data_IF_934377296734
#
_entry.id   IF_934377296734
#
_cell.length_a   1.000
_cell.length_b   1.000
_cell.length_c   1.000
_cell.angle_alpha   90.00
_cell.angle_beta   90.00
_cell.angle_gamma   90.00
#
_symmetry.space_group_name_H-M   'P 1'
#
loop_
_entity.id
_entity.type
_entity.pdbx_description
1 polymer ?
#
# COMPACT_ATOMS: atom_id res chain seq x y z
N UNK A 1 74.98 14.43 -38.95
CA UNK A 1 73.78 13.65 -39.09
C UNK A 1 73.31 13.23 -37.72
N UNK A 2 72.49 14.99 -36.88
CA UNK A 2 72.36 14.84 -35.73
C UNK A 2 70.37 14.13 -35.86
N UNK A 3 70.47 13.21 -34.87
CA UNK A 3 68.91 12.63 -34.34
C UNK A 3 68.36 13.11 -34.26
N UNK A 4 67.21 13.04 -34.31
CA UNK A 4 65.74 13.38 -33.52
C UNK A 4 65.52 12.93 -32.58
N UNK A 5 65.28 13.24 -31.39
CA UNK A 5 64.35 12.57 -30.67
C UNK A 5 62.95 12.90 -30.35
N UNK A 6 61.55 12.13 -30.63
CA UNK A 6 60.15 12.73 -29.92
C UNK A 6 60.23 12.78 -28.78
N UNK A 7 59.71 14.31 -28.35
CA UNK A 7 59.01 14.45 -27.11
C UNK A 7 57.91 12.99 -26.76
N UNK A 8 58.53 12.48 -25.58
CA UNK A 8 57.50 11.27 -25.09
C UNK A 8 56.72 12.12 -23.96
N UNK A 9 55.47 12.40 -24.13
CA UNK A 9 54.22 13.47 -23.44
C UNK A 9 54.32 12.32 -22.48
N UNK A 10 54.60 12.65 -21.15
CA UNK A 10 54.51 11.96 -20.09
C UNK A 10 52.95 12.39 -19.50
N UNK A 11 52.07 11.65 -20.04
CA UNK A 11 50.25 12.27 -19.31
C UNK A 11 49.81 11.64 -18.04
N UNK A 12 50.36 12.55 -17.21
CA UNK A 12 50.37 12.14 -15.87
C UNK A 12 49.18 11.72 -15.49
N UNK A 13 48.03 10.59 -15.62
CA UNK A 13 46.71 10.51 -14.89
C UNK A 13 46.76 10.99 -13.31
N UNK A 14 46.63 12.26 -13.33
CA UNK A 14 45.65 12.99 -12.01
C UNK A 14 44.35 12.47 -12.57
N UNK A 15 43.97 10.97 -12.12
CA UNK A 15 42.69 11.04 -11.92
C UNK A 15 42.62 11.25 -10.07
N UNK A 16 41.90 12.19 -10.22
CA UNK A 16 41.06 12.85 -9.46
C UNK A 16 40.15 11.84 -8.54
N UNK A 17 40.26 11.11 -7.37
CA UNK A 17 39.54 10.21 -6.77
C UNK A 17 38.86 11.32 -5.89
N UNK A 18 37.57 11.64 -6.83
CA UNK A 18 36.29 12.31 -6.05
C UNK A 18 35.88 11.25 -5.38
N UNK A 19 35.61 11.59 -3.87
CA UNK A 19 34.81 10.94 -3.28
C UNK A 19 33.68 10.54 -3.54
N UNK A 20 33.59 9.30 -4.03
CA UNK A 20 32.01 8.80 -3.90
C UNK A 20 31.39 9.37 -2.58
N UNK A 21 30.65 10.49 -2.64
CA UNK A 21 30.05 10.79 -2.01
C UNK A 21 28.40 9.44 -2.02
N UNK A 22 28.69 9.12 -0.73
CA UNK A 22 27.64 8.05 -0.02
C UNK A 22 26.85 9.28 0.14
N UNK A 23 25.51 9.03 -0.84
CA UNK A 23 24.30 9.51 -0.21
C UNK A 23 23.70 9.40 0.64
N UNK A 24 23.70 9.75 1.83
CA UNK A 24 23.01 9.13 3.11
C UNK A 24 21.60 8.43 2.30
N UNK A 25 21.46 7.05 3.19
CA UNK A 25 19.90 6.44 2.47
C UNK A 25 18.87 7.66 2.95
N UNK A 26 18.49 8.45 2.10
CA UNK A 26 17.56 9.44 2.56
C UNK A 26 16.21 8.85 2.81
N UNK A 27 16.24 7.23 2.74
CA UNK A 27 14.84 6.24 3.26
C UNK A 27 15.32 5.26 4.11
N UNK A 28 14.45 5.68 5.71
CA UNK A 28 14.88 4.37 6.32
C UNK A 28 13.77 3.47 6.70
N UNK A 29 14.03 2.17 6.98
CA UNK A 29 13.14 1.41 6.44
C UNK A 29 13.59 0.74 8.10
N UNK A 30 12.71 1.19 8.77
CA UNK A 30 12.38 0.40 10.62
C UNK A 30 12.51 -1.12 10.42
N UNK A 31 11.03 -1.55 9.64
CA UNK A 31 10.83 -2.60 9.64
C UNK A 31 9.87 -2.93 8.29
N UNK A 32 10.00 -3.97 7.49
CA UNK A 32 11.16 -5.61 7.80
C UNK A 32 12.57 -4.82 7.76
N UNK A 33 13.54 -5.84 8.73
CA UNK A 33 14.37 -5.80 8.79
C UNK A 33 14.97 -7.50 7.71
N UNK A 34 16.09 -7.33 6.87
CA UNK A 34 16.21 -8.50 5.47
C UNK A 34 16.70 -9.64 6.49
N UNK A 35 16.83 -10.58 5.72
CA UNK A 35 17.44 -11.58 6.30
C UNK A 35 16.24 -12.72 7.34
N UNK A 36 16.44 -13.77 7.22
CA UNK A 36 16.00 -14.49 8.20
C UNK A 36 14.82 -14.22 9.01
N UNK A 37 13.51 -13.79 9.05
CA UNK A 37 12.23 -13.73 10.04
C UNK A 37 11.43 -15.03 10.69
N UNK A 38 11.36 -14.91 12.06
CA UNK A 38 10.71 -16.39 12.34
C UNK A 38 9.56 -15.57 13.09
N UNK A 39 8.22 -16.11 13.13
CA UNK A 39 7.05 -15.26 13.68
C UNK A 39 7.27 -15.51 15.39
N UNK A 40 6.78 -14.84 16.21
CA UNK A 40 6.85 -15.19 17.34
C UNK A 40 5.91 -16.26 17.66
N UNK A 41 6.45 -17.36 18.52
CA UNK A 41 5.54 -18.51 18.89
C UNK A 41 4.28 -18.64 18.63
N UNK A 42 2.93 -18.87 18.24
CA UNK A 42 1.72 -18.81 18.31
C UNK A 42 1.65 -17.48 17.79
N UNK A 43 1.95 -16.68 17.13
CA UNK A 43 1.89 -15.20 16.71
C UNK A 43 1.51 -14.38 17.88
N UNK A 44 2.12 -14.31 18.98
CA UNK A 44 2.04 -13.19 20.06
C UNK A 44 2.44 -11.97 19.94
N UNK A 45 1.45 -11.01 20.11
CA UNK A 45 1.58 -9.92 19.20
C UNK A 45 0.96 -9.30 17.79
N UNK A 46 1.25 -10.50 17.22
CA UNK A 46 0.58 -10.15 16.06
C UNK A 46 -0.55 -9.80 16.07
N UNK A 47 -1.07 -8.65 15.75
CA UNK A 47 -2.54 -8.26 15.75
C UNK A 47 -2.86 -8.09 14.27
N UNK A 48 -3.74 -8.61 13.51
CA UNK A 48 -3.76 -8.80 12.06
C UNK A 48 -5.27 -7.99 11.95
N UNK A 49 -6.74 -7.82 12.78
CA UNK A 49 -7.25 -7.33 12.61
C UNK A 49 -7.48 -5.69 13.12
N UNK A 50 -7.52 -4.53 12.56
CA UNK A 50 -7.45 -3.42 13.23
C UNK A 50 -9.07 -3.10 13.80
N UNK A 51 -8.80 -2.45 14.78
CA UNK A 51 -10.19 -2.13 15.43
C UNK A 51 -10.39 -0.59 15.32
N UNK A 52 -11.63 -0.39 13.65
CA UNK A 52 -11.78 1.25 12.95
C UNK A 52 -12.87 1.64 14.27
N UNK A 53 -12.41 2.59 14.63
CA UNK A 53 -13.18 3.58 16.04
C UNK A 53 -13.76 4.91 14.86
N UNK A 54 -14.53 4.70 14.47
CA UNK A 54 -15.07 5.95 13.64
C UNK A 54 -15.35 7.53 14.46
N UNK A 55 -15.08 8.59 13.57
CA UNK A 55 -14.63 8.44 12.41
C UNK A 55 -12.72 7.83 12.26
N UNK A 56 -12.28 6.92 11.52
CA UNK A 56 -10.89 6.31 11.35
C UNK A 56 -10.31 7.27 9.95
N UNK A 57 -9.63 8.30 11.07
CA UNK A 57 -8.72 9.11 10.00
C UNK A 57 -7.34 9.12 9.71
N UNK A 58 -6.70 7.28 9.88
CA UNK A 58 -5.52 6.66 9.35
C UNK A 58 -6.21 5.40 9.80
N UNK A 59 -4.86 4.78 9.45
CA UNK A 59 -3.76 3.07 9.66
C UNK A 59 -3.72 3.59 11.08
N UNK A 60 -4.36 2.70 11.89
CA UNK A 60 -4.31 2.98 13.34
C UNK A 60 -3.32 1.64 13.25
N UNK A 61 -2.18 1.57 13.54
CA UNK A 61 -1.55 0.55 14.67
C UNK A 61 -1.68 0.51 15.85
N UNK A 62 -2.47 -1.00 16.22
CA UNK A 62 -2.63 -1.34 17.69
C UNK A 62 -1.61 -1.20 18.57
N UNK A 63 -1.55 -0.85 19.57
CA UNK A 63 -0.77 -0.90 21.06
C UNK A 63 0.17 -1.95 21.14
N UNK A 64 1.14 -2.52 20.81
CA UNK A 64 1.38 -3.72 20.95
C UNK A 64 1.90 -4.74 19.94
N UNK A 65 1.92 -4.23 18.71
CA UNK A 65 2.05 -4.76 17.76
C UNK A 65 3.20 -5.49 17.64
N UNK A 66 3.19 -6.59 17.09
CA UNK A 66 4.84 -7.00 16.36
C UNK A 66 5.67 -6.58 15.46
N UNK A 67 6.52 -5.89 15.98
CA UNK A 67 7.48 -6.01 14.13
C UNK A 67 7.67 -6.39 13.09
N UNK A 68 6.99 -7.78 13.32
CA UNK A 68 7.16 -8.95 12.45
C UNK A 68 5.42 -8.69 11.47
N UNK A 69 5.01 -7.91 12.09
CA UNK A 69 3.52 -7.82 11.28
C UNK A 69 3.45 -6.05 10.60
N UNK A 70 4.18 -5.17 10.97
CA UNK A 70 4.52 -3.98 10.45
C UNK A 70 5.42 -3.50 9.46
N UNK A 71 5.53 -2.90 8.40
CA UNK A 71 6.06 -2.05 7.19
C UNK A 71 6.03 -0.62 8.38
N UNK A 72 7.17 -0.14 8.83
CA UNK A 72 7.88 1.16 9.46
C UNK A 72 8.83 1.77 8.88
N UNK A 73 8.99 2.74 9.30
CA UNK A 73 10.56 3.91 8.58
C UNK A 73 9.98 5.48 8.47
N UNK A 74 11.03 5.61 7.92
CA UNK A 74 10.67 7.14 7.10
C UNK A 74 11.41 7.55 6.19
N UNK A 75 10.91 8.93 5.43
CA UNK A 75 11.75 9.20 3.96
C UNK A 75 11.97 10.78 4.59
N UNK A 76 13.05 11.02 4.68
CA UNK A 76 13.98 12.31 5.06
C UNK A 76 13.72 13.49 4.04
N UNK A 77 14.01 13.22 2.96
CA UNK A 77 13.83 13.77 1.82
C UNK A 77 12.79 14.04 1.45
N UNK A 78 11.70 14.42 1.69
CA UNK A 78 10.50 14.89 1.36
C UNK A 78 10.23 15.81 0.48
N UNK A 79 9.89 16.16 -0.61
CA UNK A 79 9.30 17.70 -1.39
C UNK A 79 8.85 18.62 -0.34
N UNK A 80 9.35 19.65 0.29
CA UNK A 80 8.82 20.76 0.90
C UNK A 80 7.39 20.85 0.84
N UNK A 81 7.27 21.00 -0.40
CA UNK A 81 5.98 21.53 -1.21
C UNK A 81 4.88 20.15 -2.00
N UNK A 82 5.25 19.23 -1.80
CA UNK A 82 4.63 17.94 -1.98
C UNK A 82 3.22 16.92 -0.81
N UNK A 83 2.14 17.21 -1.38
CA UNK A 83 1.36 16.15 -0.49
C UNK A 83 0.79 15.39 -1.02
N UNK A 84 1.50 14.96 -2.43
CA UNK A 84 1.73 13.48 -2.75
C UNK A 84 2.09 12.29 -1.88
N UNK A 85 1.87 11.00 -2.26
CA UNK A 85 1.61 9.87 -1.22
C UNK A 85 3.03 9.81 -1.99
N UNK A 86 4.11 8.96 -0.51
CA UNK A 86 4.75 7.84 -1.45
C UNK A 86 4.66 6.28 -1.79
N UNK A 87 5.26 5.80 -2.11
CA UNK A 87 4.82 4.62 -2.74
C UNK A 87 5.46 3.16 -2.05
N UNK A 88 4.58 2.51 -1.41
CA UNK A 88 4.85 0.92 -1.27
C UNK A 88 4.60 0.35 -2.30
N UNK A 89 5.73 -0.37 -1.95
CA UNK A 89 5.60 -1.83 -3.11
C UNK A 89 5.55 -3.49 -2.14
N UNK A 90 4.62 -4.25 -2.32
CA UNK A 90 5.10 -5.30 -1.47
C UNK A 90 4.68 -6.49 -2.34
N UNK A 91 6.05 -7.18 -2.64
CA UNK A 91 6.02 -8.35 -3.11
C UNK A 91 5.29 -8.22 -5.01
N UNK A 92 5.85 -6.71 -4.96
CA UNK A 92 5.68 -6.34 -6.50
C UNK A 92 3.96 -5.53 -6.53
N UNK A 93 3.11 -5.84 -5.67
CA UNK A 93 2.12 -4.75 -5.85
C UNK A 93 2.14 -3.84 -5.02
N UNK A 94 2.23 -2.62 -5.93
CA UNK A 94 2.00 -0.99 -5.41
C UNK A 94 1.04 -0.40 -5.12
N UNK A 95 1.49 0.45 -3.91
CA UNK A 95 0.50 0.98 -2.99
C UNK A 95 0.64 2.53 -2.82
N UNK A 96 0.01 3.63 -2.25
CA UNK A 96 -0.22 4.53 -2.11
C UNK A 96 0.35 4.67 -0.94
N UNK A 97 1.72 5.53 -0.28
CA UNK A 97 1.68 5.30 0.93
C UNK A 97 1.93 6.82 1.49
N UNK A 98 0.40 6.91 2.86
CA UNK A 98 0.65 8.14 3.13
C UNK A 98 2.34 8.25 4.29
N UNK A 99 2.10 9.71 4.92
CA UNK A 99 3.12 9.96 5.16
C UNK A 99 2.70 11.24 6.04
N UNK A 100 3.37 11.42 7.33
CA UNK A 100 3.07 12.53 8.49
C UNK A 100 4.31 13.36 8.14
N UNK A 101 4.16 14.65 8.28
CA UNK A 101 4.71 16.21 8.42
C UNK A 101 6.30 16.10 8.21
N UNK A 102 6.78 14.95 9.57
CA UNK A 102 8.16 14.42 9.36
C UNK A 102 8.49 13.19 8.14
N UNK A 103 7.47 12.88 7.65
CA UNK A 103 7.92 11.92 6.50
C UNK A 103 7.59 10.03 6.97
N UNK A 104 7.36 10.14 8.14
CA UNK A 104 7.42 9.02 8.79
C UNK A 104 5.70 7.94 8.07
N UNK A 105 5.90 6.78 8.28
CA UNK A 105 5.42 5.93 7.73
C UNK A 105 4.65 4.53 8.81
N UNK A 106 3.88 3.77 9.18
CA UNK A 106 3.54 2.74 9.78
C UNK A 106 2.59 2.12 9.26
N UNK A 107 2.72 1.02 9.00
CA UNK A 107 1.60 0.11 7.92
C UNK A 107 1.58 -1.44 8.88
N UNK A 108 0.38 -1.94 9.55
CA UNK A 108 0.23 -3.23 9.56
C UNK A 108 0.27 -4.10 8.61
N UNK A 109 0.70 -5.19 8.26
CA UNK A 109 1.05 -6.28 6.63
C UNK A 109 1.18 -7.67 7.36
N UNK A 110 0.42 -8.53 6.46
CA UNK A 110 0.55 -9.71 7.00
C UNK A 110 1.43 -10.20 5.95
N UNK A 111 2.72 -10.89 5.81
CA UNK A 111 3.36 -11.05 4.89
C UNK A 111 3.31 -12.87 4.89
N UNK A 112 3.47 -13.21 3.43
CA UNK A 112 3.13 -14.72 3.38
C UNK A 112 4.33 -15.07 3.93
N UNK A 113 4.51 -16.60 3.81
CA UNK A 113 5.26 -17.59 4.16
C UNK A 113 6.42 -17.81 3.03
N UNK A 114 8.03 -17.30 2.96
CA UNK A 114 8.61 -17.92 2.14
C UNK A 114 9.08 -16.22 1.52
N UNK A 115 9.53 -16.46 0.40
CA UNK A 115 10.45 -15.04 0.26
C UNK A 115 9.40 -14.06 -0.10
N UNK A 116 9.99 -12.55 0.96
CA UNK A 116 9.42 -11.39 0.97
C UNK A 116 9.75 -10.52 0.25
N UNK A 117 9.67 -9.10 -0.19
CA UNK A 117 9.85 -7.82 -0.77
C UNK A 117 8.89 -6.75 -0.48
N UNK A 118 10.23 -6.20 0.20
CA UNK A 118 9.15 -4.63 0.44
C UNK A 118 10.16 -3.38 0.25
N UNK A 119 9.55 -2.32 -1.01
CA UNK A 119 10.22 -1.20 -1.09
C UNK A 119 9.43 -0.18 -1.16
N UNK A 120 10.31 1.07 -0.43
CA UNK A 120 9.54 2.47 -0.51
C UNK A 120 10.36 3.25 -1.51
N UNK A 121 9.66 4.02 -1.81
CA UNK A 121 9.78 5.48 -2.63
C UNK A 121 9.29 6.40 -2.44
N UNK A 122 10.20 7.53 -2.25
CA UNK A 122 10.17 8.80 -2.15
C UNK A 122 8.52 9.16 -3.69
N UNK A 123 7.85 10.42 -3.20
CA UNK A 123 7.22 10.77 -3.57
C UNK A 123 6.83 11.47 -5.16
N UNK A 124 8.33 11.97 -5.19
CA UNK A 124 8.78 12.02 -6.81
C UNK A 124 9.60 11.16 -7.40
N UNK A 125 9.41 9.87 -6.64
CA UNK A 125 10.36 8.54 -7.05
C UNK A 125 11.98 8.79 -7.29
N UNK A 126 12.61 9.58 -6.89
CA UNK A 126 14.14 9.86 -7.03
C UNK A 126 14.33 8.96 -5.82
N UNK A 127 14.15 9.00 -4.60
CA UNK A 127 14.57 7.73 -3.73
C UNK A 127 13.91 6.75 -3.61
N UNK A 128 14.74 5.33 -3.28
CA UNK A 128 14.27 3.95 -3.39
C UNK A 128 14.85 3.49 -2.49
N UNK A 129 14.19 2.56 -1.49
CA UNK A 129 15.06 1.75 -0.72
C UNK A 129 13.68 0.41 -0.79
N UNK A 130 14.83 -0.77 -0.77
CA UNK A 130 14.30 -1.96 -0.67
C UNK A 130 15.12 -2.54 -0.26
N UNK A 131 14.25 -3.86 1.10
CA UNK A 131 14.78 -4.93 1.75
C UNK A 131 13.97 -5.94 1.18
N UNK A 132 15.03 -7.37 1.22
CA UNK A 132 14.19 -8.48 0.92
C UNK A 132 14.22 -9.42 2.55
N UNK A 133 13.35 -10.20 2.51
CA UNK A 133 13.73 -11.27 3.53
C UNK A 133 12.76 -12.13 3.63
N UNK A 134 13.00 -13.56 4.13
CA UNK A 134 12.33 -14.93 4.24
C UNK A 134 11.94 -14.84 5.20
N UNK A 135 10.27 -14.83 5.17
CA UNK A 135 9.67 -15.09 6.56
C UNK A 135 9.13 -16.71 6.65
N UNK A 136 9.31 -17.04 7.79
CA UNK A 136 9.02 -18.30 8.07
C UNK A 136 7.98 -18.66 9.07
N UNK A 137 7.10 -17.99 9.15
CA UNK A 137 6.08 -17.74 10.16
C UNK A 137 5.37 -19.26 10.55
N UNK A 138 5.48 -19.52 12.09
CA UNK A 138 5.11 -20.43 12.60
C UNK A 138 4.14 -20.18 13.38
N UNK A 139 3.05 -19.17 13.52
CA UNK A 139 2.33 -18.70 14.22
C UNK A 139 0.87 -18.51 13.40
N UNK A 140 1.04 -17.52 12.37
CA UNK A 140 0.04 -17.05 11.71
C UNK A 140 -0.27 -17.61 10.32
N UNK A 141 -1.62 -18.67 9.65
CA UNK A 141 -1.56 -18.78 8.77
C UNK A 141 -1.78 -17.95 7.52
N UNK A 142 -1.08 -17.92 7.01
CA UNK A 142 -0.67 -16.89 5.23
C UNK A 142 -2.64 -16.99 5.17
N UNK A 143 -2.62 -15.93 4.25
CA UNK A 143 -4.12 -15.39 3.51
C UNK A 143 -3.26 -16.51 2.04
N UNK A 144 -4.44 -17.32 1.32
CA UNK A 144 -4.37 -17.99 -0.24
C UNK A 144 -5.12 -17.09 -0.83
N UNK A 145 -6.05 -16.63 -0.47
CA UNK A 145 -6.74 -15.85 -2.02
C UNK A 145 -6.80 -14.33 -0.60
N UNK A 146 -6.14 -13.10 -1.37
CA UNK A 146 -6.31 -11.53 -1.44
C UNK A 146 -6.60 -11.55 -1.91
N UNK A 147 -7.34 -10.21 -1.95
CA UNK A 147 -7.66 -8.80 -2.55
C UNK A 147 -7.09 -7.61 -1.94
N UNK A 148 -6.52 -6.76 -2.21
CA UNK A 148 -6.17 -5.49 -1.70
C UNK A 148 -6.99 -4.49 -2.99
N UNK A 149 -7.50 -3.00 -1.97
CA UNK A 149 -7.87 -2.30 -2.98
C UNK A 149 -7.24 -0.95 -2.36
N UNK A 150 -6.37 0.09 -3.29
CA UNK A 150 -6.55 1.15 -2.87
C UNK A 150 -6.70 2.09 -3.50
N UNK A 151 -6.45 3.86 -3.83
CA UNK A 151 -7.02 4.82 -4.58
C UNK A 151 -6.15 5.58 -4.79
N UNK A 152 -6.28 6.37 -5.50
CA UNK A 152 -4.94 7.45 -6.11
C UNK A 152 -5.73 8.97 -5.05
N UNK A 153 -6.84 9.52 -4.57
CA UNK A 153 -7.77 10.63 -4.26
C UNK A 153 -7.53 10.49 -2.92
N UNK A 154 -7.56 11.93 -2.30
CA UNK A 154 -7.05 11.46 -0.48
C UNK A 154 -8.75 12.11 -0.12
N UNK A 155 -9.02 11.83 0.73
CA UNK A 155 -10.34 11.88 1.39
C UNK A 155 -11.53 11.74 0.59
N UNK A 156 -11.08 10.55 0.25
CA UNK A 156 -12.33 9.30 -0.62
C UNK A 156 -12.34 8.52 -0.05
N UNK A 157 -13.44 7.88 -0.07
CA UNK A 157 -13.70 6.48 0.76
C UNK A 157 -14.67 5.33 -0.46
N UNK A 158 -13.29 4.44 -0.26
CA UNK A 158 -13.86 3.28 -1.48
C UNK A 158 -14.53 1.90 -0.15
N UNK A 159 -15.00 1.56 -0.51
CA UNK A 159 -15.72 0.07 0.04
C UNK A 159 -15.28 -0.99 -0.64
N UNK A 160 -14.54 -1.97 -0.29
CA UNK A 160 -14.16 -3.60 -0.50
C UNK A 160 -15.54 -4.66 -0.44
N UNK A 161 -15.88 -4.76 -1.21
CA UNK A 161 -17.08 -6.01 -1.05
C UNK A 161 -16.65 -7.23 -1.87
N UNK A 162 -16.72 -8.73 -0.94
CA UNK A 162 -16.75 -9.47 -1.87
C UNK A 162 -17.82 -10.50 -1.28
N UNK A 163 -18.12 -11.29 -2.46
CA UNK A 163 -19.12 -12.22 -2.26
C UNK A 163 -18.42 -13.55 -2.41
N UNK A 164 -18.34 -14.89 -1.70
CA UNK A 164 -17.74 -15.96 -1.66
C UNK A 164 -18.97 -16.79 -2.29
N UNK A 165 -18.15 -17.83 -2.54
CA UNK A 165 -19.10 -19.08 -3.39
C UNK A 165 -20.08 -19.62 -2.44
N UNK A 166 -20.27 -19.85 -1.04
CA UNK A 166 -21.16 -20.32 -0.61
C UNK A 166 -22.49 -18.71 -0.11
N UNK A 167 -22.37 -17.84 -0.64
CA UNK A 167 -23.17 -16.56 -0.65
C UNK A 167 -22.59 -15.63 0.36
N UNK A 168 -21.69 -16.02 1.35
CA UNK A 168 -21.49 -14.83 2.60
C UNK A 168 -20.90 -13.71 1.26
N UNK A 169 -20.96 -12.15 2.43
CA UNK A 169 -20.85 -11.13 2.07
C UNK A 169 -19.96 -10.44 2.76
N UNK A 170 -18.85 -10.18 2.44
CA UNK A 170 -17.66 -9.93 3.34
C UNK A 170 -17.44 -8.29 3.19
N UNK A 171 -17.47 -7.23 3.91
CA UNK A 171 -17.39 -6.20 3.85
C UNK A 171 -17.52 -4.86 4.65
N UNK A 172 -17.17 -3.79 5.33
CA UNK A 172 -17.11 -2.76 6.03
C UNK A 172 -18.18 -3.18 7.35
N UNK A 173 -19.07 -3.74 6.79
CA UNK A 173 -20.40 -3.74 7.84
C UNK A 173 -20.31 -5.49 8.21
N UNK A 174 -19.78 -6.01 7.72
CA UNK A 174 -19.86 -7.89 8.25
C UNK A 174 -18.08 -8.75 7.50
N UNK A 175 -17.49 -8.18 8.31
CA UNK A 175 -16.17 -8.60 8.44
C UNK A 175 -15.29 -9.46 8.41
N UNK A 176 -16.31 -10.49 9.36
CA UNK A 176 -15.68 -12.29 9.47
C UNK A 176 -16.96 -12.82 8.87
N UNK A 177 -16.89 -14.03 8.24
CA UNK A 177 -17.82 -14.89 7.51
C UNK A 177 -17.12 -15.88 8.70
N UNK A 178 -17.96 -17.07 9.14
CA UNK A 178 -17.95 -18.59 9.36
C UNK A 178 -16.84 -19.09 8.44
N UNK A 179 -17.06 -18.86 7.43
CA UNK A 179 -15.93 -19.98 5.97
C UNK A 179 -14.61 -19.36 6.40
N UNK A 180 -14.08 -18.34 7.12
CA UNK A 180 -12.93 -17.88 7.44
C UNK A 180 -12.61 -16.81 6.15
N UNK A 181 -13.48 -16.31 5.71
CA UNK A 181 -13.01 -14.81 5.03
C UNK A 181 -13.36 -13.90 5.62
N UNK A 182 -11.81 -12.80 5.58
CA UNK A 182 -11.91 -12.15 6.96
C UNK A 182 -11.62 -10.26 6.10
N UNK A 183 -12.03 -9.51 6.31
CA UNK A 183 -11.85 -8.04 5.65
C UNK A 183 -10.33 -7.69 6.85
N UNK A 184 -9.18 -7.86 6.31
CA UNK A 184 -8.34 -8.17 7.69
C UNK A 184 -8.42 -6.33 7.96
N UNK A 185 -8.04 -5.96 6.71
CA UNK A 185 -7.33 -3.97 7.13
C UNK A 185 -8.27 -3.19 6.47
N UNK A 186 -9.45 -2.37 7.25
CA UNK A 186 -10.35 -1.37 6.28
C UNK A 186 -9.68 -0.02 6.77
N UNK A 187 -9.61 0.68 5.80
CA UNK A 187 -9.27 2.43 6.00
C UNK A 187 -10.21 3.21 5.53
N UNK A 188 -11.05 3.74 5.93
CA UNK A 188 -11.63 4.81 5.39
C UNK A 188 -11.59 6.27 5.20
N UNK A 189 -10.02 6.48 5.21
CA UNK A 189 -9.69 7.84 5.02
C UNK A 189 -8.07 7.50 4.20
N UNK A 190 -7.89 8.14 3.82
CA UNK A 190 -6.34 8.35 2.70
C UNK A 190 -6.74 7.97 1.57
N UNK A 191 -5.79 6.64 1.22
CA UNK A 191 -5.54 5.62 0.11
C UNK A 191 -5.59 4.65 0.05
N UNK A 192 -6.23 4.21 1.42
CA UNK A 192 -6.07 2.62 1.30
C UNK A 192 -5.66 2.20 2.05
N UNK A 193 -5.01 0.73 2.41
CA UNK A 193 -5.98 0.03 1.34
C UNK A 193 -6.91 -0.67 2.31
N UNK A 194 -8.09 -0.95 1.62
CA UNK A 194 -8.64 -2.43 1.98
C UNK A 194 -8.49 -3.42 1.94
N UNK A 195 -8.18 -4.91 2.69
CA UNK A 195 -7.97 -6.00 2.41
C UNK A 195 -8.75 -6.85 2.77
N UNK A 196 -9.17 -7.85 1.63
CA UNK A 196 -10.07 -9.42 1.69
C UNK A 196 -8.81 -10.46 2.17
N UNK A 197 -8.71 -11.68 3.12
CA UNK A 197 -8.34 -12.40 3.31
C UNK A 197 -8.75 -13.58 3.64
N UNK A 198 -8.08 -14.45 2.98
CA UNK A 198 -8.99 -16.14 2.96
C UNK A 198 -7.86 -17.01 3.36
N UNK A 199 -7.36 -17.39 4.39
CA UNK A 199 -6.13 -18.46 4.31
C UNK A 199 -7.13 -20.00 3.73
N UNK A 200 -8.17 -20.15 3.76
CA UNK A 200 -8.86 -21.20 3.31
C UNK A 200 -9.77 -21.04 2.10
N UNK A 201 -9.50 -20.60 1.08
CA UNK A 201 -10.56 -20.42 -0.11
C UNK A 201 -11.73 -21.41 -0.51
N UNK A 202 -12.67 -21.17 -0.14
CA UNK A 202 -13.76 -22.39 -0.53
C UNK A 202 -13.78 -22.47 -1.78
N UNK A 203 -13.86 -23.83 -2.79
CA UNK A 203 -14.21 -23.93 -4.35
C UNK A 203 -15.18 -22.90 -5.09
N UNK A 204 -14.93 -22.50 -5.82
CA UNK A 204 -16.08 -22.06 -6.83
C UNK A 204 -16.17 -20.36 -7.08
N UNK A 205 -17.43 -19.95 -7.68
CA UNK A 205 -17.57 -18.55 -7.70
C UNK A 205 -17.44 -17.25 -6.74
N UNK A 206 -16.12 -16.44 -6.94
CA UNK A 206 -15.80 -15.32 -6.16
C UNK A 206 -16.01 -14.19 -6.97
N UNK A 207 -16.93 -12.74 -6.31
CA UNK A 207 -17.11 -11.73 -6.87
C UNK A 207 -16.06 -10.52 -5.90
N UNK A 208 -15.93 -9.54 -6.81
CA UNK A 208 -15.39 -8.35 -6.30
C UNK A 208 -15.79 -7.28 -6.32
N UNK A 209 -16.53 -6.85 -6.36
CA UNK A 209 -16.97 -5.23 -5.63
C UNK A 209 -16.44 -4.52 -5.65
N UNK A 210 -16.20 -2.86 -5.93
CA UNK A 210 -16.02 -1.65 -5.59
C UNK A 210 -17.25 -0.70 -4.84
N UNK A 211 -17.65 -0.12 -3.54
CA UNK A 211 -18.53 0.74 -3.32
C UNK A 211 -17.66 2.15 -3.30
N UNK A 212 -18.09 3.23 -4.06
CA UNK A 212 -17.86 4.81 -3.87
C UNK A 212 -18.66 5.28 -2.54
N UNK A 213 -18.02 4.59 -1.43
CA UNK A 213 -19.23 5.06 -0.14
C UNK A 213 -19.35 6.65 -0.14
N UNK A 214 -18.38 7.63 0.16
CA UNK A 214 -17.98 8.51 0.59
C UNK A 214 -17.14 10.09 0.03
N UNK A 215 -16.97 10.95 0.22
CA UNK A 215 -15.71 11.78 0.17
C UNK A 215 -15.85 12.48 -1.41
N UNK A 216 -14.41 12.98 -1.33
CA UNK A 216 -13.89 13.80 -2.42
C UNK A 216 -14.35 14.62 -3.26
N UNK A 217 -15.06 15.56 -2.00
CA UNK A 217 -15.74 16.54 -2.01
C UNK A 217 -15.67 17.71 -1.25
N UNK A 218 -15.57 19.06 -1.39
CA UNK A 218 -15.11 20.47 -0.97
C UNK A 218 -16.42 21.76 -0.71
N UNK A 219 -16.99 21.61 0.44
CA UNK A 219 -18.01 22.55 0.70
C UNK A 219 -17.30 24.10 0.32
N UNK A 220 -17.46 24.34 -0.67
CA UNK A 220 -17.50 26.04 -0.88
C UNK A 220 -18.05 26.77 0.02
N UNK A 221 -17.47 27.04 1.42
CA UNK A 221 -17.82 28.47 2.27
C UNK A 221 -17.05 29.72 1.79
N UNK A 222 -18.12 30.54 1.59
CA UNK A 222 -18.45 31.47 0.79
C UNK A 222 -17.34 33.11 1.66
N UNK A 223 -16.37 32.52 1.36
CA UNK A 223 -15.17 33.43 1.55
C UNK A 223 -14.39 35.03 0.71
N UNK A 224 -15.49 34.50 -0.39
CA UNK A 224 -15.16 36.11 -1.36
C UNK A 224 -16.60 37.05 -0.54
N UNK A 225 -15.95 38.12 -0.09
CA UNK A 225 -17.39 38.88 -0.12
C UNK A 225 -18.23 39.48 -1.51
N UNK A 226 -19.79 39.03 -1.49
CA UNK A 226 -19.91 39.37 -2.54
C UNK A 226 -21.63 38.83 -2.46
N UNK A 227 -22.13 39.80 -2.19
CA UNK A 227 -23.84 39.58 -2.55
C UNK A 227 -24.71 38.15 -3.11
N UNK A 228 -25.23 37.75 -3.08
CA UNK A 228 -26.17 36.95 -4.21
C UNK A 228 -26.27 35.35 -4.35
N UNK A 229 -27.03 34.78 -3.52
CA UNK A 229 -28.12 33.38 -3.25
C UNK A 229 -26.61 32.50 -3.18
N UNK A 230 -26.78 32.18 -1.79
CA UNK A 230 -26.15 30.86 -1.63
C UNK A 230 -26.82 29.18 -1.75
N UNK A 231 -26.65 28.96 -3.29
CA UNK A 231 -26.63 28.12 -3.89
C UNK A 231 -25.88 26.59 -3.23
N UNK A 232 -25.94 25.61 -2.22
CA UNK A 232 -24.52 25.10 -1.25
C UNK A 232 -24.49 24.29 -2.93
N UNK A 233 -23.61 24.44 -3.25
CA UNK A 233 -22.75 23.55 -4.67
C UNK A 233 -21.93 22.50 -3.68
N UNK A 234 -21.28 21.34 -3.64
CA UNK A 234 -20.27 20.17 -3.19
C UNK A 234 -19.24 20.59 -4.55
N UNK A 235 -18.01 20.66 -4.71
CA UNK A 235 -17.24 20.89 -5.64
C UNK A 235 -16.19 19.35 -5.40
N UNK A 236 -16.37 18.53 -6.59
CA UNK A 236 -15.24 17.21 -6.21
C UNK A 236 -14.28 18.01 -5.80
N UNK A 237 -13.23 17.73 -5.33
CA UNK A 237 -11.86 17.61 -4.66
C UNK A 237 -11.16 17.12 -5.83
N UNK A 238 -11.32 16.24 -6.78
CA UNK A 238 -10.97 15.41 -7.82
C UNK A 238 -12.43 14.99 -8.72
N UNK A 239 -11.64 15.09 -10.17
CA UNK A 239 -12.81 14.83 -11.34
C UNK A 239 -12.82 12.98 -11.15
N UNK A 240 -11.99 12.64 -10.97
CA UNK A 240 -12.17 11.13 -10.89
C UNK A 240 -10.85 10.92 -10.12
N UNK A 241 -11.86 9.51 -9.02
CA UNK A 241 -11.12 8.72 -8.34
C UNK A 241 -10.58 7.25 -8.87
N UNK A 242 -9.18 6.98 -9.38
CA UNK A 242 -9.17 5.39 -9.60
C UNK A 242 -8.59 4.93 -8.58
N UNK A 243 -9.15 3.68 -8.61
CA UNK A 243 -9.22 2.75 -7.65
C UNK A 243 -8.05 1.67 -8.38
N UNK A 244 -7.31 1.09 -7.80
CA UNK A 244 -6.28 -0.62 -7.63
C UNK A 244 -6.92 -1.83 -7.13
N UNK A 245 -6.95 -2.54 -7.69
CA UNK A 245 -7.57 -4.09 -6.84
C UNK A 245 -6.57 -4.79 -7.49
N UNK A 246 -5.94 -5.12 -6.84
CA UNK A 246 -5.17 -6.62 -7.00
C UNK A 246 -5.31 -7.88 -6.05
N UNK A 247 -6.16 -8.83 -7.08
CA UNK A 247 -7.08 -9.89 -6.90
C UNK A 247 -5.35 -10.77 -6.77
N UNK A 248 -4.76 -11.80 -5.70
CA UNK A 248 -3.61 -12.77 -5.74
C UNK A 248 -4.68 -13.71 -5.26
N UNK A 249 -4.08 -15.29 -6.28
CA UNK A 249 -4.73 -16.49 -5.68
C UNK A 249 -3.62 -17.28 -5.21
N UNK A 250 -3.52 -18.12 -4.61
CA UNK A 250 -2.69 -19.07 -3.99
C UNK A 250 -1.24 -18.95 -3.88
N UNK A 251 -1.30 -17.36 -2.86
CA UNK A 251 -0.81 -16.63 -2.26
C UNK A 251 0.93 -17.39 -1.55
N UNK A 252 1.97 -17.12 -2.15
CA UNK A 252 2.98 -17.56 -1.55
C UNK A 252 3.41 -19.63 -1.91
N UNK A 253 2.71 -19.65 -3.02
CA UNK A 253 2.82 -20.92 -3.76
C UNK A 253 3.27 -20.47 -4.99
N UNK A 254 4.39 -21.71 -5.78
CA UNK A 254 4.32 -22.05 -6.95
C UNK A 254 3.40 -21.70 -7.85
N UNK A 255 2.03 -21.59 -7.55
CA UNK A 255 0.50 -21.49 -8.01
C UNK A 255 0.26 -20.05 -8.10
N UNK A 256 0.48 -19.50 -7.47
CA UNK A 256 0.49 -18.03 -7.03
C UNK A 256 0.13 -17.23 -8.49
N UNK A 257 -0.95 -16.60 -8.64
CA UNK A 257 -1.39 -15.60 -9.84
C UNK A 257 -1.88 -14.26 -8.89
N UNK A 258 -1.51 -13.52 -9.50
CA UNK A 258 -2.06 -11.83 -9.30
C UNK A 258 -2.57 -11.24 -10.63
N UNK A 259 -3.67 -10.63 -10.47
CA UNK A 259 -4.59 -9.83 -11.38
C UNK A 259 -4.83 -8.39 -10.24
N UNK A 260 -4.25 -7.36 -11.75
CA UNK A 260 -4.58 -6.21 -11.11
C UNK A 260 -5.27 -5.20 -12.17
N UNK A 261 -6.61 -4.77 -11.55
CA UNK A 261 -7.33 -4.03 -12.20
C UNK A 261 -7.54 -2.52 -11.61
N UNK A 262 -7.50 -1.48 -13.05
CA UNK A 262 -7.57 -0.02 -12.48
C UNK A 262 -8.78 0.14 -12.49
N UNK A 263 -9.41 0.41 -11.57
CA UNK A 263 -10.97 1.31 -11.86
C UNK A 263 -11.17 2.37 -11.53
N UNK A 264 -11.93 3.22 -12.90
CA UNK A 264 -12.51 4.37 -12.44
C UNK A 264 -13.43 4.35 -12.08
N UNK A 265 -13.60 5.33 -10.88
CA UNK A 265 -14.49 5.68 -10.32
C UNK A 265 -15.19 6.79 -9.91
N UNK A 266 -16.44 7.04 -10.47
CA UNK A 266 -16.89 8.59 -10.53
C UNK A 266 -17.75 9.59 -9.79
N UNK A 267 -18.86 8.62 -8.63
CA UNK A 267 -19.87 9.36 -8.20
C UNK A 267 -19.85 8.16 -7.05
N UNK A 268 -20.27 9.06 -5.81
CA UNK A 268 -20.68 8.73 -4.24
C UNK A 268 -21.95 7.92 -4.80
N UNK A 269 -22.21 6.55 -4.52
CA UNK A 269 -23.30 5.29 -4.44
C UNK A 269 -22.77 4.40 -5.61
N UNK A 270 -21.98 4.67 -6.19
CA UNK A 270 -21.01 4.03 -7.74
C UNK A 270 -21.04 2.09 -6.81
N UNK A 271 -21.67 1.55 -7.19
CA UNK A 271 -21.48 0.22 -6.85
C UNK A 271 -21.07 -0.21 -7.90
N UNK A 272 -19.20 -1.14 -8.20
CA UNK A 272 -18.65 -1.86 -9.57
C UNK A 272 -18.37 -3.10 -9.20
N UNK A 273 -18.75 -3.96 -10.19
CA UNK A 273 -18.19 -5.10 -10.50
C UNK A 273 -16.76 -5.06 -11.13
N UNK A 274 -15.81 -5.36 -10.44
CA UNK A 274 -14.70 -5.19 -11.17
C UNK A 274 -14.27 -6.88 -11.20
N UNK A 275 -14.28 -7.82 -10.65
CA UNK A 275 -13.92 -9.25 -11.25
C UNK A 275 -14.77 -10.41 -11.21
N UNK A 276 -15.57 -11.76 -11.64
CA UNK A 276 -16.17 -12.71 -10.90
C UNK A 276 -14.70 -13.23 -11.50
N UNK A 277 -14.43 -14.58 -10.73
CA UNK A 277 -13.32 -15.64 -10.64
C UNK A 277 -13.56 -16.72 -9.99
N UNK A 278 -13.58 -17.77 -10.74
CA UNK A 278 -13.43 -19.27 -10.19
C UNK A 278 -11.78 -19.66 -9.04
N UNK A 279 -12.15 -19.77 -7.69
CA UNK A 279 -11.25 -20.48 -6.93
C UNK A 279 -11.19 -22.02 -7.14
N UNK A 280 -10.20 -22.87 -7.85
CA UNK A 280 -9.98 -24.19 -7.91
C UNK A 280 -10.31 -25.34 -7.09
#
# INVERSE_FOLDING_TARGET
>A
MTLRYPQVLLLLCAMTALPLAIAADEIKLDTPIGGWRSGAPGGEGENFSQTVNYPASSVNTPQGQANTARITGQIKAMPKDSNDPGKLIVNGVALPLKLDEEGRFDRPFSFPNGSNSVEVRSPDGQHRHRTQFLNTSGGATPAKLRVLLTWDSDGTDLDLHVITPDGAHIWYGDRVAPNGAVLDVDVTTGYGPEIFAMPAPIKGQYQVYLNYYGGGYRSVSDDEEGDGESSGGQDAVQALTTAQVTVITEEGTPSEKMETFVVPMRAVGELTLVKSFSYP
#
